data_IF_232546826867
#
_entry.id   IF_232546826867
#
_cell.length_a   1.000
_cell.length_b   1.000
_cell.length_c   1.000
_cell.angle_alpha   90.00
_cell.angle_beta   90.00
_cell.angle_gamma   90.00
#
_symmetry.space_group_name_H-M   'P 1'
#
loop_
_entity.id
_entity.type
_entity.pdbx_description
1 polymer ?
#
# COMPACT_ATOMS: atom_id res chain seq x y z
N UNK A 1 -12.22 31.36 -7.95
CA UNK A 1 -10.99 30.69 -8.05
C UNK A 1 -9.98 31.26 -7.82
N UNK A 2 -9.15 31.10 -6.62
CA UNK A 2 -8.06 31.66 -6.77
C UNK A 2 -7.03 30.64 -7.97
N UNK A 3 -6.31 31.14 -8.77
CA UNK A 3 -5.31 30.27 -9.49
C UNK A 3 -3.84 30.39 -8.71
N UNK A 4 -3.76 29.47 -8.31
CA UNK A 4 -2.44 28.65 -7.84
C UNK A 4 -1.45 29.13 -8.57
N UNK A 5 -0.50 29.71 -7.48
CA UNK A 5 0.47 30.46 -8.88
C UNK A 5 1.01 29.14 -9.48
N UNK A 6 2.22 29.54 -10.55
CA UNK A 6 3.07 28.15 -10.96
C UNK A 6 4.22 27.81 -10.11
N UNK A 7 4.26 28.83 -9.03
CA UNK A 7 5.67 28.42 -8.26
C UNK A 7 5.41 27.41 -7.33
N UNK A 8 3.46 28.02 -6.51
CA UNK A 8 3.46 27.33 -5.48
C UNK A 8 2.81 25.54 -5.93
N UNK A 9 2.76 25.64 -7.61
CA UNK A 9 2.36 24.11 -8.27
C UNK A 9 3.55 23.26 -7.97
N UNK A 10 4.85 23.98 -8.30
CA UNK A 10 5.70 23.00 -8.52
C UNK A 10 6.60 22.79 -6.85
N UNK A 11 6.04 23.80 -6.14
CA UNK A 11 6.54 23.23 -4.84
C UNK A 11 5.68 22.41 -4.16
N UNK A 12 4.46 22.21 -4.39
CA UNK A 12 3.78 21.19 -3.98
C UNK A 12 4.13 19.79 -4.85
N UNK A 13 4.49 19.97 -6.26
CA UNK A 13 5.12 18.59 -6.63
C UNK A 13 6.40 18.57 -5.90
N UNK A 14 6.84 19.06 -5.83
CA UNK A 14 8.17 18.66 -5.39
C UNK A 14 8.08 18.09 -4.22
N UNK A 15 7.82 18.35 -3.00
CA UNK A 15 6.96 17.78 -1.75
C UNK A 15 6.49 16.36 -2.16
N UNK A 16 5.46 16.35 -3.13
CA UNK A 16 4.77 15.11 -3.12
C UNK A 16 5.81 14.25 -3.71
N UNK A 17 7.05 13.98 -4.93
CA UNK A 17 7.54 13.66 -5.46
C UNK A 17 8.79 12.99 -4.51
N UNK A 18 9.37 13.72 -3.43
CA UNK A 18 10.13 13.70 -2.17
C UNK A 18 9.79 12.46 -1.11
N UNK A 19 8.31 12.69 -0.96
CA UNK A 19 7.16 11.59 -0.22
C UNK A 19 7.34 10.22 -0.68
N UNK A 20 6.82 10.85 -2.40
CA UNK A 20 6.76 9.09 -3.02
C UNK A 20 8.33 8.67 -3.16
N UNK A 21 9.47 9.45 -3.33
CA UNK A 21 10.72 8.77 -3.80
C UNK A 21 11.00 8.12 -2.30
N UNK A 22 11.10 8.71 -1.10
CA UNK A 22 11.04 7.94 0.38
C UNK A 22 9.88 6.53 0.65
N UNK A 23 8.64 6.92 0.30
CA UNK A 23 7.72 5.65 0.12
C UNK A 23 7.84 4.32 -0.68
N UNK A 24 8.71 5.09 -2.03
CA UNK A 24 9.02 3.69 -3.07
C UNK A 24 10.38 3.20 -2.35
N UNK A 25 11.40 3.94 -1.76
CA UNK A 25 12.93 3.32 -1.10
C UNK A 25 12.18 2.47 -0.25
N UNK A 26 11.15 2.87 1.15
CA UNK A 26 10.94 2.33 1.46
C UNK A 26 9.92 0.96 1.21
N UNK A 27 9.63 0.75 0.14
CA UNK A 27 9.10 -0.15 -0.37
C UNK A 27 9.79 -1.04 -0.95
N UNK A 28 10.53 -0.75 -1.68
CA UNK A 28 11.50 -1.73 -2.16
C UNK A 28 12.50 -2.13 -0.65
N UNK A 29 12.98 -1.47 0.10
CA UNK A 29 13.41 -1.73 1.22
C UNK A 29 12.81 -2.94 2.05
N UNK A 30 11.90 -3.18 2.11
CA UNK A 30 10.88 -4.00 2.69
C UNK A 30 10.56 -5.31 1.50
N UNK A 31 10.45 -5.27 0.57
CA UNK A 31 9.52 -6.03 -0.42
C UNK A 31 11.13 -6.55 -1.07
N UNK A 32 11.71 -6.33 -1.22
CA UNK A 32 13.32 -7.27 -1.43
C UNK A 32 13.69 -7.98 -0.27
N UNK A 33 13.87 -7.61 0.41
CA UNK A 33 14.49 -8.93 1.22
C UNK A 33 13.64 -9.32 1.94
N UNK A 34 11.99 -9.10 1.46
CA UNK A 34 10.90 -10.24 2.19
C UNK A 34 10.84 -11.27 0.69
N UNK A 35 10.93 -11.12 -0.44
CA UNK A 35 11.05 -11.82 -1.70
C UNK A 35 12.44 -12.79 -1.43
N UNK A 36 13.68 -12.44 -0.83
CA UNK A 36 14.78 -13.02 -0.81
C UNK A 36 14.48 -13.81 0.14
N UNK A 37 14.00 -14.16 1.46
CA UNK A 37 13.61 -14.72 2.44
C UNK A 37 12.82 -15.91 1.95
N UNK A 38 11.74 -15.58 1.25
CA UNK A 38 10.82 -16.29 0.99
C UNK A 38 11.51 -17.08 -0.34
N UNK A 39 12.68 -17.05 -1.16
CA UNK A 39 13.50 -17.47 -2.47
C UNK A 39 13.97 -18.49 -1.60
N UNK A 40 14.49 -18.03 -0.07
CA UNK A 40 15.69 -19.18 0.17
C UNK A 40 15.17 -19.81 1.47
N UNK A 41 13.83 -19.49 2.19
CA UNK A 41 13.31 -20.37 2.57
C UNK A 41 12.38 -20.99 1.95
N UNK A 42 11.54 -21.33 1.10
CA UNK A 42 10.11 -22.06 0.50
C UNK A 42 10.70 -22.84 -0.79
N UNK A 43 10.49 -23.82 -0.79
CA UNK A 43 10.78 -24.67 -2.36
C UNK A 43 9.73 -23.88 -3.88
N UNK A 44 7.97 -23.98 -3.22
CA UNK A 44 7.84 -23.47 -4.00
C UNK A 44 7.41 -22.63 -4.70
N UNK A 45 7.89 -20.85 -3.91
CA UNK A 45 8.12 -19.93 -4.17
C UNK A 45 9.04 -19.59 -5.19
N UNK A 46 10.34 -20.61 -4.85
CA UNK A 46 11.66 -21.17 -6.06
C UNK A 46 11.04 -21.28 -7.16
N UNK A 47 9.90 -21.74 -7.71
CA UNK A 47 9.46 -22.22 -9.12
C UNK A 47 8.88 -21.45 -9.48
N UNK A 48 8.06 -20.33 -8.84
CA UNK A 48 7.36 -19.30 -9.40
C UNK A 48 8.07 -18.53 -10.44
N UNK A 49 7.35 -18.44 -11.76
CA UNK A 49 7.76 -17.46 -12.81
C UNK A 49 8.72 -16.15 -12.18
N UNK A 50 9.81 -15.46 -12.70
CA UNK A 50 10.27 -14.44 -12.51
C UNK A 50 8.93 -13.14 -12.30
N UNK A 51 8.51 -13.37 -13.65
CA UNK A 51 7.18 -12.46 -13.81
C UNK A 51 6.28 -12.03 -12.36
N UNK A 52 6.00 -13.10 -11.74
CA UNK A 52 4.68 -13.27 -10.80
C UNK A 52 5.80 -12.72 -9.32
N UNK A 53 7.24 -12.53 -9.34
CA UNK A 53 7.88 -12.64 -8.20
C UNK A 53 8.01 -11.22 -8.04
N UNK A 54 7.89 -10.25 -9.52
CA UNK A 54 8.51 -9.11 -9.80
C UNK A 54 7.18 -7.97 -9.43
N UNK A 55 6.12 -8.98 -9.80
CA UNK A 55 4.46 -8.36 -9.65
C UNK A 55 4.34 -8.30 -8.32
N UNK A 56 4.44 -9.66 -6.99
CA UNK A 56 4.26 -9.09 -5.48
C UNK A 56 5.28 -8.06 -5.31
N UNK A 57 6.99 -7.71 -5.49
CA UNK A 57 7.37 -7.01 -5.21
C UNK A 57 6.74 -5.81 -5.39
N UNK A 58 6.22 -5.22 -7.08
CA UNK A 58 5.69 -4.02 -7.50
C UNK A 58 4.13 -3.82 -6.38
N UNK A 59 3.40 -5.30 -6.38
CA UNK A 59 2.53 -4.63 -5.65
C UNK A 59 2.82 -4.24 -4.05
N UNK A 60 4.20 -4.32 -3.15
CA UNK A 60 3.71 -3.18 -2.65
C UNK A 60 4.48 -1.94 -2.41
N UNK A 61 5.39 -2.01 -3.54
CA UNK A 61 6.18 -0.80 -3.52
C UNK A 61 5.44 0.50 -4.25
N UNK A 62 4.44 -0.31 -5.20
CA UNK A 62 3.63 1.14 -5.75
C UNK A 62 3.03 1.62 -4.68
N UNK A 63 1.75 1.26 -3.90
CA UNK A 63 1.25 1.73 -3.12
C UNK A 63 1.88 2.47 -1.95
N UNK A 64 3.01 1.84 -1.80
CA UNK A 64 4.14 2.44 -0.86
C UNK A 64 3.91 4.10 -1.07
N UNK A 65 4.74 4.12 -2.42
CA UNK A 65 4.91 5.41 -3.51
C UNK A 65 3.69 6.16 -2.86
N UNK A 66 2.49 5.48 -3.30
CA UNK A 66 1.54 6.73 -3.25
C UNK A 66 1.21 7.18 -2.11
N UNK A 67 0.62 6.43 -1.12
CA UNK A 67 0.13 6.79 0.22
C UNK A 67 1.50 7.56 0.60
N UNK A 68 2.67 8.00 0.66
CA UNK A 68 3.78 8.71 0.90
C UNK A 68 3.75 9.94 -0.13
N UNK A 69 3.28 9.75 -1.23
CA UNK A 69 3.32 10.98 -2.41
C UNK A 69 2.32 12.13 -1.53
N UNK A 70 0.86 11.24 -1.13
CA UNK A 70 0.26 12.17 -0.76
C UNK A 70 -0.03 12.73 0.29
N UNK A 71 0.52 11.77 1.13
CA UNK A 71 0.65 12.58 2.93
C UNK A 71 2.10 13.37 3.04
N UNK A 72 2.65 13.35 1.54
CA UNK A 72 3.55 14.65 2.10
C UNK A 72 2.67 15.82 0.70
N UNK A 73 2.50 15.54 0.24
CA UNK A 73 1.46 16.71 -0.10
C UNK A 73 0.42 17.44 0.91
N UNK A 74 -0.57 16.27 0.92
CA UNK A 74 -0.93 16.85 2.84
C UNK A 74 -0.76 17.97 3.95
N UNK A 75 0.63 17.07 4.18
CA UNK A 75 1.65 18.18 4.78
C UNK A 75 2.19 19.49 4.00
N UNK A 76 2.63 19.65 2.73
CA UNK A 76 2.65 20.51 2.42
C UNK A 76 1.22 22.20 2.14
N UNK A 77 0.18 21.10 2.03
CA UNK A 77 -0.79 22.15 2.25
C UNK A 77 -1.35 22.83 3.36
N UNK A 78 -1.55 21.44 4.41
CA UNK A 78 -1.41 22.18 6.07
C UNK A 78 -0.24 23.00 6.58
N UNK A 79 0.90 23.28 5.95
CA UNK A 79 2.03 23.96 6.30
C UNK A 79 1.93 25.26 5.78
N UNK A 80 1.10 25.54 4.45
CA UNK A 80 0.90 26.73 3.77
C UNK A 80 -0.27 27.10 4.10
N UNK A 81 -1.46 26.89 4.58
CA UNK A 81 -2.75 27.64 4.94
C UNK A 81 -2.49 27.81 6.65
N UNK A 82 -1.91 29.09 6.51
CA UNK A 82 -1.58 29.05 7.99
C UNK A 82 -2.47 30.52 8.73
N UNK A 83 -3.04 31.33 7.79
CA UNK A 83 -3.64 32.49 8.54
C UNK A 83 -4.69 32.57 8.80
N UNK A 84 -5.70 31.96 8.97
CA UNK A 84 -7.26 31.80 9.99
C UNK A 84 -7.28 30.13 10.28
N UNK A 85 -7.64 29.33 9.05
CA UNK A 85 -8.14 28.40 9.39
C UNK A 85 -7.34 27.35 10.62
N UNK A 86 -6.29 27.32 10.40
CA UNK A 86 -4.90 26.75 11.17
C UNK A 86 -5.18 27.01 12.93
N UNK A 87 -5.56 27.90 13.43
CA UNK A 87 -6.10 28.09 14.78
C UNK A 87 -7.23 27.62 15.12
N UNK A 88 -8.54 27.57 14.26
CA UNK A 88 -9.58 26.75 14.55
C UNK A 88 -9.32 25.59 14.76
N UNK A 89 -8.37 24.94 13.65
CA UNK A 89 -8.26 23.14 13.36
C UNK A 89 -7.63 22.94 14.62
N UNK A 90 -6.71 23.95 15.16
CA UNK A 90 -6.19 23.47 16.35
C UNK A 90 -6.75 23.38 17.63
N UNK A 91 -7.81 24.11 18.05
CA UNK A 91 -8.83 24.24 18.87
C UNK A 91 -10.15 23.17 18.89
N UNK A 92 -10.05 22.54 17.42
CA UNK A 92 -11.05 21.61 17.02
C UNK A 92 -10.34 20.36 17.38
N UNK A 93 -9.03 20.39 16.77
CA UNK A 93 -8.14 19.18 17.57
C UNK A 93 -7.98 18.71 18.93
N UNK A 94 -7.40 20.32 19.36
CA UNK A 94 -7.58 20.25 21.46
C UNK A 94 -9.26 19.51 21.66
N UNK A 95 -9.97 19.96 21.44
CA UNK A 95 -11.25 19.20 21.63
C UNK A 95 -11.69 18.20 21.17
N UNK A 96 -10.83 18.15 20.27
CA UNK A 96 -11.18 16.48 19.95
C UNK A 96 -10.27 15.34 20.75
N UNK A 97 -9.18 15.84 20.81
CA UNK A 97 -8.16 15.10 21.78
C UNK A 97 -9.05 14.69 23.05
N UNK A 98 -9.39 16.39 23.87
CA UNK A 98 -9.77 15.97 25.18
C UNK A 98 -10.78 15.08 25.00
N UNK A 99 -12.04 14.98 23.71
CA UNK A 99 -13.25 13.97 23.94
C UNK A 99 -12.68 13.08 23.65
N UNK A 100 -11.25 12.32 22.52
CA UNK A 100 -10.92 10.94 22.98
C UNK A 100 -10.18 10.57 24.26
N UNK A 101 -9.58 11.89 24.90
CA UNK A 101 -9.45 10.95 26.21
C UNK A 101 -10.30 10.52 27.16
N UNK A 102 -11.46 11.48 27.44
CA UNK A 102 -12.24 10.51 27.63
C UNK A 102 -13.30 9.53 27.38
N UNK A 103 -13.07 8.95 26.18
CA UNK A 103 -13.29 8.03 25.78
C UNK A 103 -12.49 6.24 26.06
N UNK A 104 -13.50 5.48 26.27
CA UNK A 104 -13.47 4.18 26.77
C UNK A 104 -12.44 3.21 25.53
N UNK A 105 -11.42 2.66 26.02
CA UNK A 105 -10.72 1.90 25.08
C UNK A 105 -11.35 1.14 23.78
N UNK A 106 -12.78 0.55 23.43
CA UNK A 106 -13.39 0.20 22.77
C UNK A 106 -13.73 1.27 21.79
N UNK A 107 -14.46 2.56 22.56
CA UNK A 107 -14.55 3.42 21.63
C UNK A 107 -13.41 4.14 20.73
N UNK A 108 -12.12 4.36 21.13
CA UNK A 108 -11.02 4.66 20.84
C UNK A 108 -10.85 4.09 19.79
N UNK A 109 -11.33 2.40 19.55
CA UNK A 109 -10.48 1.41 18.54
C UNK A 109 -11.58 2.01 17.07
N UNK A 110 -13.17 1.96 17.68
CA UNK A 110 -14.03 2.11 16.71
C UNK A 110 -13.99 3.56 16.12
N UNK A 111 -13.18 4.69 16.31
CA UNK A 111 -12.82 5.86 16.01
C UNK A 111 -11.66 5.88 15.35
N UNK A 112 -10.70 5.40 15.66
CA UNK A 112 -9.62 5.03 14.72
C UNK A 112 -9.99 3.96 13.56
N UNK A 113 -10.80 2.67 13.79
CA UNK A 113 -11.00 2.19 12.46
C UNK A 113 -11.98 3.06 11.54
N UNK A 114 -12.67 4.00 12.00
CA UNK A 114 -13.48 5.13 11.71
C UNK A 114 -12.90 6.14 10.51
N UNK A 115 -12.04 6.41 11.38
CA UNK A 115 -10.27 7.96 10.65
C UNK A 115 -9.45 7.04 9.76
N UNK A 116 -9.64 5.95 9.54
CA UNK A 116 -8.86 4.79 8.66
C UNK A 116 -9.51 3.94 8.04
N UNK A 117 -10.39 4.39 7.39
CA UNK A 117 -11.79 3.26 6.83
C UNK A 117 -11.20 2.47 5.76
N UNK A 118 -10.62 3.14 4.64
CA UNK A 118 -9.77 2.89 3.69
C UNK A 118 -8.90 1.98 3.49
N UNK A 119 -7.89 2.32 4.78
CA UNK A 119 -6.72 1.64 5.46
C UNK A 119 -7.41 0.06 5.51
N UNK A 120 -8.12 0.06 6.69
CA UNK A 120 -8.71 -1.01 7.25
C UNK A 120 -9.29 -1.85 6.43
N UNK A 121 -10.45 -1.31 5.29
CA UNK A 121 -10.70 -2.40 3.94
C UNK A 121 -9.89 -3.18 3.29
N UNK A 122 -8.25 -2.00 2.91
CA UNK A 122 -6.88 -2.18 2.49
C UNK A 122 -6.47 -3.45 3.10
N UNK A 123 -5.87 -3.46 4.13
CA UNK A 123 -5.28 -4.07 5.54
C UNK A 123 -6.12 -5.31 5.53
N UNK A 124 -7.63 -5.39 5.51
CA UNK A 124 -8.03 -6.74 6.11
C UNK A 124 -8.09 -7.77 4.69
N UNK A 125 -8.43 -6.61 3.19
CA UNK A 125 -8.09 -7.15 2.11
C UNK A 125 -6.99 -8.27 1.93
N UNK A 126 -5.70 -7.46 2.34
CA UNK A 126 -4.35 -8.04 2.41
C UNK A 126 -4.01 -8.63 3.19
N UNK A 127 -4.48 -9.19 4.99
CA UNK A 127 -4.91 -10.12 5.44
C UNK A 127 -5.63 -11.09 4.98
N UNK A 128 -6.46 -11.17 4.50
CA UNK A 128 -6.60 -12.21 4.05
C UNK A 128 -6.46 -12.83 2.70
N UNK A 129 -5.63 -12.14 2.23
CA UNK A 129 -5.05 -12.54 0.70
C UNK A 129 -3.75 -13.66 1.50
N UNK A 130 -3.15 -12.87 2.08
CA UNK A 130 -1.91 -13.31 3.13
C UNK A 130 -2.08 -14.52 3.62
N UNK A 131 -3.54 -14.36 4.60
CA UNK A 131 -4.01 -15.40 5.01
C UNK A 131 -4.15 -16.96 4.44
N UNK A 132 -4.93 -16.93 3.50
CA UNK A 132 -5.26 -17.59 2.85
C UNK A 132 -3.92 -18.44 1.78
N UNK A 133 -3.85 -16.89 1.12
CA UNK A 133 -2.23 -17.78 0.56
C UNK A 133 -0.96 -18.30 2.15
N UNK A 134 -0.74 -18.12 3.15
CA UNK A 134 -0.13 -19.18 4.64
C UNK A 134 -1.17 -20.26 5.14
N UNK A 135 -2.61 -20.74 4.47
CA UNK A 135 -3.10 -21.73 4.57
C UNK A 135 -3.05 -22.20 3.41
N UNK A 136 -3.10 -22.06 2.37
CA UNK A 136 -2.97 -23.25 1.00
C UNK A 136 -1.66 -23.67 1.12
N UNK A 137 -0.64 -22.54 0.90
CA UNK A 137 0.66 -23.33 1.56
C UNK A 137 1.40 -24.22 2.44
N UNK A 138 0.26 -25.12 3.80
CA UNK A 138 0.54 -25.15 4.57
C UNK A 138 -0.16 -26.59 4.16
N UNK A 139 -0.74 -26.79 2.90
CA UNK A 139 -1.63 -28.27 2.52
C UNK A 139 -0.92 -28.94 1.29
N UNK A 140 -0.57 -30.01 1.32
CA UNK A 140 0.02 -30.88 0.68
C UNK A 140 -0.05 -31.37 -0.33
N UNK A 141 -1.42 -30.89 -1.23
CA UNK A 141 -2.25 -31.67 -1.99
C UNK A 141 -2.47 -31.08 -3.13
N UNK A 142 -2.02 -30.13 -3.89
CA UNK A 142 -2.14 -29.51 -5.10
C UNK A 142 -1.42 -30.86 -6.00
N UNK A 143 -2.03 -31.65 -6.72
CA UNK A 143 -1.78 -32.42 -7.63
C UNK A 143 -0.49 -30.58 -9.22
N UNK A 144 0.46 -31.41 -9.14
CA UNK A 144 0.81 -30.61 -10.65
C UNK A 144 -0.31 -30.64 -11.59
N UNK A 145 -1.17 -30.24 -12.07
CA UNK A 145 -2.06 -30.06 -13.70
C UNK A 145 -1.04 -29.66 -14.33
N UNK A 146 -0.07 -30.76 -14.59
CA UNK A 146 0.99 -30.77 -16.36
C UNK A 146 -0.16 -31.14 -17.00
N UNK A 147 -1.55 -30.17 -17.42
CA UNK A 147 -2.25 -30.35 -18.40
C UNK A 147 -1.69 -29.68 -19.76
N UNK A 148 -0.97 -30.61 -20.64
CA UNK A 148 0.44 -30.01 -21.84
C UNK A 148 -0.55 -28.99 -22.58
N UNK A 149 -0.26 -27.69 -23.00
CA UNK A 149 -0.25 -27.29 -24.54
C UNK A 149 -0.23 -28.08 -25.59
N UNK A 150 -0.99 -28.99 -26.13
CA UNK A 150 -0.98 -29.87 -27.28
C UNK A 150 -1.19 -28.59 -28.33
N UNK A 151 -0.04 -28.34 -28.82
CA UNK A 151 0.09 -27.16 -29.56
C UNK A 151 -0.35 -28.00 -30.75
N UNK A 152 -1.06 -27.43 -32.05
CA UNK A 152 -1.83 -27.89 -33.11
C UNK A 152 -0.54 -27.77 -34.36
N UNK A 153 -0.11 -28.57 -34.59
CA UNK A 153 0.49 -28.51 -35.86
C UNK A 153 0.54 -29.78 -37.20
N UNK A 154 -0.72 -29.63 -37.66
CA UNK A 154 -1.28 -30.91 -39.11
C UNK A 154 -0.96 -30.27 -40.00
N UNK A 155 -0.39 -29.36 -41.15
CA UNK A 155 -0.21 -29.78 -42.73
C UNK A 155 -0.10 -30.56 -43.52
N UNK A 156 -1.15 -31.22 -43.47
CA UNK A 156 -0.54 -32.52 -44.26
C UNK A 156 -2.08 -33.47 -44.36
N UNK A 157 -3.40 -32.95 -44.95
CA UNK A 157 -4.31 -33.53 -45.66
C UNK A 157 -5.26 -32.91 -46.51
N UNK A 158 -4.71 -33.16 -47.47
CA UNK A 158 -5.52 -32.81 -48.85
C UNK A 158 -5.43 -31.70 -49.72
#
# INVERSE_FOLDING_TARGET
MKIVGEDERKAQMHATIIGGAKGFAGGLGFALPTSYLLNRRWAYYRQLPPSIKAFGVILVAVPAFVINAEHAGLRYEKEHWSDVGAHELDIRKQREQERWDKMGPVEKLADVVGRHEYGFIGGAWAATMAGSFGWIMRDKYVPNARCGVRGGTDPGAL
#
